data_IF_205161235433
#
_entry.id   IF_205161235433
#
_cell.length_a   1.000
_cell.length_b   1.000
_cell.length_c   1.000
_cell.angle_alpha   90.00
_cell.angle_beta   90.00
_cell.angle_gamma   90.00
#
_symmetry.space_group_name_H-M   'P 1'
#
loop_
_entity.id
_entity.type
_entity.pdbx_description
1 polymer ?
#
# COMPACT_ATOMS: atom_id res chain seq x y z
N UNK A 1 -7.29 82.16 -14.45
CA UNK A 1 -8.10 82.59 -14.11
C UNK A 1 -9.69 82.66 -14.35
N UNK A 2 -10.85 81.91 -13.48
CA UNK A 2 -12.53 82.15 -14.19
C UNK A 2 -12.74 80.72 -14.73
N UNK A 3 -13.51 80.58 -12.90
CA UNK A 3 -14.14 78.99 -12.69
C UNK A 3 -14.75 78.95 -14.01
N UNK A 4 -15.19 77.40 -14.49
CA UNK A 4 -17.12 76.96 -14.21
C UNK A 4 -17.18 75.68 -14.00
N UNK A 5 -17.28 75.52 -12.81
CA UNK A 5 -17.89 74.41 -12.75
C UNK A 5 -19.62 73.90 -13.08
N UNK A 6 -19.93 72.72 -13.60
CA UNK A 6 -21.26 72.27 -13.98
C UNK A 6 -21.06 70.23 -13.60
N UNK A 7 -22.69 70.92 -12.58
CA UNK A 7 -22.86 69.60 -12.21
C UNK A 7 -23.79 68.49 -13.08
N UNK A 8 -23.32 67.40 -13.31
CA UNK A 8 -24.36 66.56 -13.69
C UNK A 8 -25.16 65.77 -12.38
N UNK A 9 -25.98 65.59 -12.55
CA UNK A 9 -27.19 64.90 -11.49
C UNK A 9 -27.46 63.53 -12.44
N UNK A 10 -27.57 62.59 -10.90
CA UNK A 10 -27.42 61.32 -10.86
C UNK A 10 -29.24 61.14 -11.72
N UNK A 11 -29.37 60.16 -12.81
CA UNK A 11 -30.41 59.01 -12.56
C UNK A 11 -29.94 57.70 -12.91
N UNK A 12 -29.61 57.06 -12.01
CA UNK A 12 -29.52 55.54 -11.89
C UNK A 12 -30.78 55.04 -11.95
N UNK A 13 -31.22 54.30 -12.57
CA UNK A 13 -32.53 53.72 -13.20
C UNK A 13 -32.57 52.03 -11.80
N UNK A 14 -33.80 52.63 -10.94
CA UNK A 14 -34.14 51.83 -10.13
C UNK A 14 -34.62 50.19 -10.32
N UNK A 15 -34.46 50.05 -11.38
CA UNK A 15 -34.68 48.40 -11.81
C UNK A 15 -33.67 47.60 -11.99
N UNK A 16 -32.02 47.55 -11.14
CA UNK A 16 -31.40 47.17 -11.40
C UNK A 16 -30.91 46.93 -9.94
N UNK A 17 -31.18 47.47 -8.92
CA UNK A 17 -30.85 46.94 -7.84
C UNK A 17 -31.80 45.37 -7.00
N UNK A 18 -32.57 45.13 -8.05
CA UNK A 18 -33.61 43.77 -7.40
C UNK A 18 -33.28 42.63 -7.81
N UNK A 19 -32.49 42.08 -8.50
CA UNK A 19 -31.85 41.21 -9.48
C UNK A 19 -30.83 40.21 -8.13
N UNK A 20 -30.08 41.13 -7.48
CA UNK A 20 -28.62 40.91 -6.77
C UNK A 20 -29.08 40.15 -5.62
N UNK A 21 -30.42 40.59 -5.27
CA UNK A 21 -30.76 40.23 -3.78
C UNK A 21 -31.93 38.61 -3.80
N UNK A 22 -32.17 37.96 -5.30
CA UNK A 22 -32.77 36.55 -5.01
C UNK A 22 -32.15 35.15 -5.47
N UNK A 23 -30.72 35.86 -5.78
CA UNK A 23 -29.82 34.44 -5.22
C UNK A 23 -28.66 34.33 -4.25
N UNK A 24 -29.15 35.19 -2.89
CA UNK A 24 -28.12 34.82 -1.76
C UNK A 24 -28.81 33.88 -0.92
N UNK A 25 -30.01 33.38 -0.85
CA UNK A 25 -31.02 32.78 -0.25
C UNK A 25 -31.04 30.98 0.14
N UNK A 26 -30.09 30.49 -1.23
CA UNK A 26 -30.24 29.14 -1.37
C UNK A 26 -28.50 28.52 -0.75
N UNK A 27 -28.44 28.93 0.09
CA UNK A 27 -27.04 28.54 1.16
C UNK A 27 -27.57 26.74 1.33
N UNK A 28 -26.87 26.17 0.95
CA UNK A 28 -27.25 24.72 1.06
C UNK A 28 -26.82 24.56 2.52
N UNK A 29 -28.23 24.23 3.29
CA UNK A 29 -27.64 23.11 4.48
C UNK A 29 -26.96 22.43 3.95
N UNK A 30 -25.92 22.13 4.48
CA UNK A 30 -24.39 21.26 4.09
C UNK A 30 -25.15 20.85 5.26
N UNK A 31 -25.62 19.01 5.45
CA UNK A 31 -25.69 18.48 6.43
C UNK A 31 -24.09 18.24 7.15
N UNK A 32 -23.57 18.46 7.51
CA UNK A 32 -22.77 18.05 8.43
C UNK A 32 -22.83 16.30 8.33
N UNK A 33 -22.82 15.53 8.13
CA UNK A 33 -22.53 14.13 7.97
C UNK A 33 -21.51 14.02 9.34
N UNK A 34 -21.96 13.77 10.37
CA UNK A 34 -21.40 13.54 11.45
C UNK A 34 -20.30 12.56 11.15
N UNK A 35 -18.86 12.44 11.06
CA UNK A 35 -18.23 11.57 10.74
C UNK A 35 -18.11 10.86 11.84
N UNK A 36 -18.51 10.04 12.26
CA UNK A 36 -19.14 9.23 13.60
C UNK A 36 -17.49 8.69 13.81
N UNK A 37 -17.25 9.49 14.40
CA UNK A 37 -15.43 8.72 14.90
C UNK A 37 -15.55 7.21 15.03
N UNK A 38 -14.56 6.37 14.63
CA UNK A 38 -15.32 5.20 14.53
C UNK A 38 -14.14 4.40 15.51
N UNK A 39 -15.57 3.97 16.81
CA UNK A 39 -14.81 3.52 18.04
C UNK A 39 -13.33 2.52 17.82
N UNK A 40 -12.76 3.26 18.02
CA UNK A 40 -11.39 2.41 17.79
C UNK A 40 -10.97 1.88 18.98
N UNK A 41 -12.03 1.51 20.61
CA UNK A 41 -11.83 1.11 21.52
C UNK A 41 -12.28 -0.59 21.32
N UNK A 42 -12.82 -1.34 21.12
CA UNK A 42 -13.53 -2.14 20.65
C UNK A 42 -13.20 -3.12 19.54
N UNK A 43 -13.08 -4.29 18.92
CA UNK A 43 -12.73 -4.81 17.95
C UNK A 43 -13.72 -6.05 17.66
N UNK A 44 -14.17 -6.47 16.56
CA UNK A 44 -14.93 -7.73 16.46
C UNK A 44 -14.43 -9.03 16.09
N UNK A 45 -13.87 -10.19 16.78
CA UNK A 45 -13.31 -10.94 16.41
C UNK A 45 -14.24 -12.16 15.29
N UNK A 46 -13.31 -12.50 14.39
CA UNK A 46 -13.80 -13.51 12.99
C UNK A 46 -12.60 -14.65 13.51
N UNK A 47 -13.06 -15.75 13.49
CA UNK A 47 -11.77 -16.62 13.34
C UNK A 47 -11.60 -17.71 12.92
N UNK A 48 -10.87 -17.96 11.67
CA UNK A 48 -10.88 -19.11 11.05
C UNK A 48 -9.94 -19.87 11.16
N UNK A 49 -10.97 -21.14 11.11
CA UNK A 49 -10.24 -22.70 10.81
C UNK A 49 -10.79 -23.62 10.16
N UNK A 50 -9.66 -24.17 9.75
CA UNK A 50 -10.12 -25.77 8.52
C UNK A 50 -10.65 -26.45 9.15
N UNK A 51 -10.48 -26.95 10.68
CA UNK A 51 -10.90 -27.74 11.40
C UNK A 51 -12.10 -28.23 11.45
N UNK A 52 -12.71 -26.66 11.44
CA UNK A 52 -14.08 -26.54 12.03
C UNK A 52 -14.18 -25.99 12.78
N UNK A 53 -13.49 -25.57 13.86
CA UNK A 53 -13.72 -24.96 15.31
C UNK A 53 -13.31 -23.13 15.47
N UNK A 54 -13.78 -22.86 14.20
CA UNK A 54 -13.92 -21.99 14.13
C UNK A 54 -15.00 -20.78 13.47
N UNK A 55 -15.56 -19.77 12.94
CA UNK A 55 -16.77 -19.37 12.56
C UNK A 55 -16.54 -19.18 11.46
N UNK A 56 -15.67 -19.41 11.20
CA UNK A 56 -15.54 -20.00 9.41
C UNK A 56 -14.19 -20.83 9.23
N UNK A 57 -14.31 -21.90 7.59
CA UNK A 57 -13.20 -22.78 7.17
C UNK A 57 -12.39 -22.24 6.57
N UNK A 58 -13.25 -21.36 5.66
CA UNK A 58 -12.48 -20.20 4.62
C UNK A 58 -11.99 -18.65 5.12
N UNK A 59 -11.18 -18.35 4.25
CA UNK A 59 -10.76 -16.83 4.66
C UNK A 59 -11.81 -15.98 4.24
N UNK A 60 -11.65 -16.32 2.76
CA UNK A 60 -12.75 -15.71 1.67
C UNK A 60 -14.46 -15.24 2.18
N UNK A 61 -14.74 -16.42 2.87
CA UNK A 61 -16.07 -16.29 3.66
C UNK A 61 -16.34 -15.24 4.87
N UNK A 62 -15.29 -15.31 5.73
CA UNK A 62 -15.25 -14.26 6.98
C UNK A 62 -14.95 -13.28 6.48
N UNK A 63 -14.54 -12.53 4.81
CA UNK A 63 -14.23 -11.15 4.92
C UNK A 63 -15.90 -10.98 3.98
N UNK A 64 -16.41 -11.72 3.29
CA UNK A 64 -17.56 -11.60 2.83
C UNK A 64 -18.53 -11.93 4.21
N UNK A 65 -18.49 -12.12 5.29
CA UNK A 65 -19.40 -11.75 6.32
C UNK A 65 -19.24 -10.42 6.88
N UNK A 66 -18.09 -9.54 6.36
CA UNK A 66 -18.41 -8.25 7.04
C UNK A 66 -19.27 -7.29 6.19
N UNK A 67 -20.13 -6.94 6.97
CA UNK A 67 -20.91 -5.55 5.92
C UNK A 67 -20.14 -5.10 5.55
N UNK A 68 -20.87 -4.70 3.90
CA UNK A 68 -20.88 -3.51 3.09
C UNK A 68 -21.03 -2.10 3.46
N UNK A 69 -20.08 -1.19 3.39
CA UNK A 69 -19.91 -0.15 3.74
C UNK A 69 -19.48 -0.11 5.65
N UNK A 70 -18.61 -0.81 6.00
CA UNK A 70 -17.85 -1.18 6.99
C UNK A 70 -17.93 0.53 7.87
N UNK A 71 -18.25 0.60 9.21
CA UNK A 71 -17.41 1.55 10.14
C UNK A 71 -16.91 0.76 11.02
N UNK A 72 -16.70 -0.43 11.52
CA UNK A 72 -16.38 -1.10 12.93
C UNK A 72 -15.08 -1.46 12.49
N UNK A 73 -14.14 -2.17 14.01
CA UNK A 73 -13.33 -2.72 13.12
C UNK A 73 -13.72 -4.19 13.13
N UNK A 74 -13.09 -4.84 12.42
CA UNK A 74 -13.28 -6.50 12.26
C UNK A 74 -11.66 -6.71 12.41
N UNK A 75 -10.95 -7.85 13.55
CA UNK A 75 -10.38 -8.56 13.11
C UNK A 75 -10.51 -10.32 12.96
N UNK A 76 -9.82 -10.49 11.42
CA UNK A 76 -10.22 -11.53 10.90
C UNK A 76 -8.54 -12.65 11.60
N UNK A 77 -9.15 -13.35 12.72
CA UNK A 77 -7.51 -14.41 13.01
C UNK A 77 -7.64 -15.56 12.64
N UNK A 78 -6.54 -16.15 11.65
CA UNK A 78 -6.43 -16.85 10.95
C UNK A 78 -5.20 -17.94 12.10
N UNK A 79 -6.30 -19.38 12.25
CA UNK A 79 -4.96 -20.21 12.63
C UNK A 79 -3.50 -20.41 11.84
N UNK A 80 -3.11 -21.75 12.12
CA UNK A 80 -1.69 -22.18 11.33
C UNK A 80 -2.77 -22.97 10.59
N UNK A 81 -2.26 -23.04 9.51
CA UNK A 81 -2.51 -23.73 8.23
C UNK A 81 -2.02 -23.00 7.07
N UNK A 82 -2.04 -24.11 5.44
CA UNK A 82 -2.43 -23.58 4.18
C UNK A 82 -3.50 -23.48 3.51
N UNK A 83 -3.75 -22.17 3.51
CA UNK A 83 -4.78 -21.83 2.55
C UNK A 83 -4.97 -21.57 1.33
N UNK A 84 -5.45 -22.38 0.64
CA UNK A 84 -5.21 -22.76 -0.99
C UNK A 84 -6.14 -21.82 -1.29
N UNK A 85 -7.05 -20.46 -1.36
CA UNK A 85 -7.49 -19.12 -1.73
C UNK A 85 -7.28 -18.45 -2.45
N UNK A 86 -7.80 -17.61 -3.64
CA UNK A 86 -8.00 -16.31 -3.98
C UNK A 86 -8.40 -15.46 -3.26
N UNK A 87 -7.72 -14.60 -2.46
CA UNK A 87 -8.12 -13.39 -1.36
C UNK A 87 -8.64 -11.81 -2.42
N UNK A 88 -9.26 -11.88 -2.01
CA UNK A 88 -10.14 -10.36 -2.20
C UNK A 88 -10.52 -9.49 -0.88
N UNK A 89 -10.28 -8.57 -0.57
CA UNK A 89 -10.93 -7.58 0.38
C UNK A 89 -11.63 -6.51 -0.01
N UNK A 90 -12.77 -6.54 -0.41
CA UNK A 90 -13.76 -5.57 -1.25
C UNK A 90 -13.17 -3.98 -0.97
N UNK A 91 -13.73 -2.98 -1.75
CA UNK A 91 -13.47 -1.36 -1.07
C UNK A 91 -14.47 -1.30 -0.17
N UNK A 92 -15.33 -1.68 0.12
CA UNK A 92 -17.18 -1.30 0.96
C UNK A 92 -16.57 -1.75 2.36
N UNK A 93 -15.62 -2.53 2.22
CA UNK A 93 -14.95 -3.25 3.69
C UNK A 93 -13.71 -2.85 4.37
N UNK A 94 -14.09 -1.56 5.10
CA UNK A 94 -12.71 -0.92 5.28
C UNK A 94 -12.34 -1.41 6.60
N UNK A 95 -11.52 -0.88 7.47
CA UNK A 95 -11.14 -1.07 8.71
C UNK A 95 -11.16 -2.87 9.06
N UNK A 96 -10.69 -3.85 8.29
CA UNK A 96 -10.53 -4.96 8.41
C UNK A 96 -8.83 -4.72 8.57
N UNK A 97 -8.60 -6.04 9.76
CA UNK A 97 -7.41 -6.48 10.18
C UNK A 97 -7.69 -8.36 9.76
N UNK A 98 -6.37 -8.53 9.27
CA UNK A 98 -6.41 -10.15 8.74
C UNK A 98 -4.62 -10.82 9.45
N UNK A 99 -4.96 -11.64 10.64
CA UNK A 99 -4.00 -11.79 11.06
C UNK A 99 -3.78 -13.40 11.45
N UNK A 100 -2.33 -13.87 11.00
CA UNK A 100 -2.40 -15.25 11.28
C UNK A 100 -1.78 -15.08 13.00
N UNK A 101 -1.32 -16.23 13.39
CA UNK A 101 -0.43 -16.28 14.59
C UNK A 101 1.35 -16.35 14.41
N UNK A 102 1.46 -16.60 13.48
CA UNK A 102 3.23 -16.59 12.84
C UNK A 102 3.10 -16.32 11.58
N UNK A 103 3.79 -15.77 10.49
CA UNK A 103 4.06 -15.69 9.18
C UNK A 103 4.41 -17.03 8.66
N UNK A 104 5.32 -17.76 9.45
CA UNK A 104 6.27 -19.05 8.86
C UNK A 104 4.86 -20.69 8.99
N UNK A 105 3.80 -20.32 9.63
CA UNK A 105 2.45 -20.73 9.76
C UNK A 105 1.30 -20.63 9.47
N UNK A 106 1.00 -19.64 9.08
CA UNK A 106 -0.24 -19.41 8.18
C UNK A 106 -0.07 -18.51 7.03
N UNK A 107 -0.60 -19.96 6.05
CA UNK A 107 0.54 -19.44 4.91
C UNK A 107 -0.69 -19.10 3.13
N UNK A 108 -0.97 -18.10 2.74
CA UNK A 108 -2.36 -17.92 1.55
C UNK A 108 -1.32 -17.88 0.80
N UNK A 109 -1.79 -19.01 0.25
CA UNK A 109 -1.48 -19.78 -1.50
C UNK A 109 -1.83 -19.37 -2.65
N UNK A 110 -1.87 -19.26 -3.99
CA UNK A 110 -1.94 -19.58 -5.38
C UNK A 110 -1.03 -19.47 -6.29
N UNK A 111 -1.25 -19.97 -7.27
CA UNK A 111 -0.49 -19.97 -8.88
C UNK A 111 -0.95 -19.87 -9.76
N UNK A 112 -1.29 -18.89 -10.11
CA UNK A 112 -1.54 -18.04 -11.13
C UNK A 112 -0.32 -17.53 -11.85
N UNK A 113 -0.47 -17.50 -13.19
CA UNK A 113 1.12 -15.95 -13.70
C UNK A 113 -0.06 -15.72 -14.94
N UNK A 114 0.60 -14.89 -15.51
CA UNK A 114 -0.03 -13.84 -16.61
C UNK A 114 -0.21 -12.17 -16.59
N UNK A 115 -1.57 -12.20 -16.80
CA UNK A 115 -1.71 -10.56 -16.17
C UNK A 115 -1.76 -10.09 -15.09
N UNK A 116 -1.24 -8.89 -15.05
CA UNK A 116 -0.57 -8.42 -13.63
C UNK A 116 -1.78 -8.24 -12.52
N UNK A 117 -3.11 -7.64 -12.38
CA UNK A 117 -4.25 -8.08 -11.71
C UNK A 117 -4.38 -9.05 -11.41
N UNK A 118 -4.75 -10.10 -12.53
CA UNK A 118 -5.52 -11.00 -12.23
C UNK A 118 -5.01 -12.55 -11.55
N UNK A 119 -3.64 -12.59 -12.26
CA UNK A 119 -2.68 -13.05 -11.06
C UNK A 119 -2.40 -13.08 -9.49
N UNK A 120 -2.92 -11.79 -9.05
CA UNK A 120 -2.59 -11.77 -7.79
C UNK A 120 -3.52 -12.98 -6.65
N UNK A 121 -2.61 -13.62 -6.14
CA UNK A 121 -3.19 -14.17 -4.76
C UNK A 121 -4.00 -13.82 -3.94
N UNK A 122 -3.42 -12.61 -3.04
CA UNK A 122 -4.15 -11.42 -2.36
C UNK A 122 -4.09 -10.20 -2.90
N UNK A 123 -5.43 -10.04 -2.95
CA UNK A 123 -5.68 -8.39 -3.52
C UNK A 123 -6.49 -7.39 -2.44
N UNK A 124 -6.13 -6.51 -2.11
CA UNK A 124 -6.31 -5.45 -1.08
C UNK A 124 -7.15 -4.16 -1.68
N UNK A 125 -8.62 -4.53 -2.03
CA UNK A 125 -8.71 -3.12 -2.19
C UNK A 125 -9.84 -1.99 -1.08
N UNK A 126 -9.98 -2.79 0.07
CA UNK A 126 -10.56 -1.38 1.44
C UNK A 126 -9.15 -0.94 1.72
N UNK A 127 -9.98 0.45 2.39
CA UNK A 127 -9.21 1.31 3.04
C UNK A 127 -8.89 0.85 4.20
N UNK A 128 -7.97 1.34 4.98
CA UNK A 128 -7.60 1.09 6.49
C UNK A 128 -7.60 -0.38 6.88
N UNK A 129 -6.92 -1.34 5.68
CA UNK A 129 -6.77 -2.43 6.07
C UNK A 129 -5.33 -2.74 6.62
N UNK A 130 -5.41 -3.85 7.52
CA UNK A 130 -4.08 -4.30 8.14
C UNK A 130 -3.88 -5.89 8.04
N UNK A 131 -2.49 -6.32 7.31
CA UNK A 131 -2.67 -7.58 7.36
C UNK A 131 -1.32 -7.73 8.55
N UNK A 132 -1.25 -8.88 9.65
CA UNK A 132 -0.22 -9.16 10.08
C UNK A 132 0.18 -10.53 10.19
N UNK A 133 1.88 -11.00 9.94
CA UNK A 133 2.08 -12.42 10.84
C UNK A 133 1.56 -13.44 9.66
N UNK A 134 1.63 -13.15 8.45
CA UNK A 134 0.92 -14.07 7.48
C UNK A 134 2.18 -13.97 5.84
N UNK A 135 2.21 -15.67 5.81
CA UNK A 135 2.59 -15.17 4.59
C UNK A 135 2.11 -15.59 3.21
N UNK A 136 1.85 -14.41 2.36
CA UNK A 136 1.48 -14.51 0.98
C UNK A 136 2.35 -14.88 0.21
N UNK A 137 1.86 -16.25 -0.57
CA UNK A 137 3.04 -16.24 -1.73
C UNK A 137 1.87 -16.68 -2.89
N UNK A 138 2.79 -16.82 -4.10
CA UNK A 138 2.53 -17.26 -5.66
C UNK A 138 3.52 -18.32 -6.20
N UNK A 139 2.69 -19.23 -6.43
CA UNK A 139 4.25 -20.52 -6.53
C UNK A 139 3.84 -20.66 -7.92
N UNK A 140 3.41 -19.98 -9.03
CA UNK A 140 3.84 -20.09 -10.31
C UNK A 140 5.12 -20.13 -10.66
N UNK A 141 5.80 -19.27 -9.95
CA UNK A 141 7.52 -19.66 -10.69
C UNK A 141 8.23 -18.57 -11.21
N UNK A 142 9.38 -18.67 -12.02
CA UNK A 142 9.82 -17.79 -12.66
C UNK A 142 9.75 -17.67 -14.00
N UNK A 143 8.63 -18.34 -14.80
CA UNK A 143 8.17 -18.65 -16.01
C UNK A 143 7.18 -17.16 -16.12
N UNK A 144 7.15 -15.87 -15.86
CA UNK A 144 6.47 -14.99 -15.85
C UNK A 144 5.90 -13.87 -14.45
N UNK A 145 4.98 -13.05 -14.94
CA UNK A 145 4.73 -12.46 -13.81
C UNK A 145 3.80 -13.13 -13.01
N UNK A 146 3.73 -13.20 -11.43
CA UNK A 146 3.01 -13.67 -10.78
C UNK A 146 2.90 -13.12 -9.68
N UNK A 147 1.54 -12.29 -9.64
CA UNK A 147 1.45 -11.46 -7.74
C UNK A 147 1.18 -12.14 -7.03
N UNK A 148 2.00 -11.91 -6.00
CA UNK A 148 1.57 -12.85 -4.57
C UNK A 148 0.70 -11.91 -3.66
N UNK A 149 1.19 -10.06 -3.47
CA UNK A 149 -0.02 -9.66 -2.75
C UNK A 149 -0.16 -8.49 -4.02
N UNK A 150 -1.36 -8.16 -4.15
CA UNK A 150 -1.87 -6.38 -4.69
C UNK A 150 -2.59 -5.54 -3.57
N UNK A 151 -1.79 -4.55 -3.38
CA UNK A 151 -2.44 -3.39 -2.63
C UNK A 151 -3.21 -2.17 -3.35
N UNK A 152 -3.83 -2.32 -3.75
CA UNK A 152 -5.28 -0.74 -4.31
C UNK A 152 -5.88 -0.47 -3.41
N UNK A 153 -5.21 0.23 -2.24
CA UNK A 153 -6.07 1.23 -0.70
C UNK A 153 -5.61 1.80 -0.15
N UNK A 154 -6.36 2.65 -0.23
CA UNK A 154 -5.76 3.81 1.10
C UNK A 154 -5.71 3.38 2.37
N UNK A 155 -4.36 3.80 3.09
CA UNK A 155 -3.71 3.61 4.22
C UNK A 155 -4.06 2.18 4.60
N UNK A 156 -3.32 1.22 3.74
CA UNK A 156 -2.96 -0.02 4.06
C UNK A 156 -1.53 -0.37 5.06
N UNK A 157 -1.61 -1.37 6.27
CA UNK A 157 -0.65 -1.56 6.70
C UNK A 157 -0.30 -2.86 6.53
N UNK A 158 1.36 -3.35 7.03
CA UNK A 158 1.92 -4.62 7.04
C UNK A 158 2.25 -4.96 7.52
N UNK A 159 2.51 -5.86 8.67
CA UNK A 159 3.12 -6.09 9.71
C UNK A 159 3.85 -7.65 10.25
N UNK A 160 5.43 -7.70 10.06
CA UNK A 160 5.76 -8.96 10.08
C UNK A 160 5.27 -10.01 9.20
N UNK A 161 4.63 -9.61 7.98
CA UNK A 161 4.32 -10.53 6.83
C UNK A 161 5.39 -11.14 5.86
N UNK A 162 5.22 -12.13 5.36
CA UNK A 162 5.98 -13.06 4.35
C UNK A 162 5.60 -12.48 2.96
N UNK A 163 5.99 -12.27 1.94
CA UNK A 163 5.63 -11.88 0.44
C UNK A 163 6.09 -12.07 -0.29
N UNK A 164 5.93 -13.79 -1.18
CA UNK A 164 6.74 -14.58 -2.04
C UNK A 164 6.75 -14.75 -2.96
N UNK A 165 6.73 -14.13 -4.35
CA UNK A 165 6.55 -15.13 -5.26
C UNK A 165 8.36 -14.44 -6.61
N UNK A 166 8.19 -14.65 -7.83
CA UNK A 166 9.28 -14.33 -8.67
C UNK A 166 9.63 -13.08 -9.40
N UNK A 167 8.36 -12.91 -10.39
CA UNK A 167 8.27 -11.69 -11.07
C UNK A 167 7.14 -11.01 -10.25
N UNK A 168 7.02 -9.46 -10.48
CA UNK A 168 6.18 -9.03 -10.02
C UNK A 168 5.30 -9.10 -8.70
N UNK A 169 5.88 -9.68 -7.68
CA UNK A 169 5.61 -10.45 -6.71
C UNK A 169 4.93 -9.33 -5.66
N UNK A 170 5.02 -8.53 -5.40
CA UNK A 170 4.31 -7.48 -4.57
C UNK A 170 3.84 -6.17 -5.76
N UNK A 171 2.65 -6.24 -6.27
CA UNK A 171 1.76 -4.81 -6.96
C UNK A 171 1.02 -3.73 -5.84
N UNK A 172 2.44 -2.91 -5.57
CA UNK A 172 2.03 -1.48 -4.63
C UNK A 172 1.66 -0.72 -5.63
N UNK A 173 0.28 -0.90 -5.97
CA UNK A 173 -0.62 -0.56 -7.02
C UNK A 173 -0.71 0.94 -7.13
N UNK A 174 -1.71 1.86 -6.07
CA UNK A 174 -1.88 2.56 -5.52
C UNK A 174 -2.76 3.00 -4.11
N UNK A 175 -2.04 4.17 -3.50
CA UNK A 175 -2.51 4.35 -2.20
C UNK A 175 -1.43 4.88 -1.23
N UNK A 176 -1.69 5.05 0.04
CA UNK A 176 -0.99 5.00 1.03
C UNK A 176 -0.25 3.60 1.53
N UNK A 177 0.80 3.22 1.48
CA UNK A 177 1.02 1.92 2.54
C UNK A 177 2.19 2.56 3.74
N UNK A 178 2.27 0.92 4.80
CA UNK A 178 2.90 0.70 4.83
C UNK A 178 3.44 -0.71 5.74
N UNK A 179 4.77 -0.99 5.29
CA UNK A 179 4.92 -2.28 5.38
C UNK A 179 6.29 -2.26 6.53
N UNK A 180 6.04 -2.93 7.90
CA UNK A 180 7.29 -3.07 8.74
C UNK A 180 7.28 -4.13 9.28
N UNK A 181 8.87 -4.42 9.26
CA UNK A 181 9.28 -6.25 9.75
C UNK A 181 8.93 -6.97 8.39
N UNK A 182 8.77 -6.88 7.50
CA UNK A 182 8.21 -7.81 6.13
C UNK A 182 9.42 -8.43 5.92
N UNK A 183 9.25 -9.61 5.48
CA UNK A 183 9.75 -10.33 4.09
C UNK A 183 9.49 -10.23 2.83
N UNK A 184 10.22 -9.90 1.70
CA UNK A 184 9.84 -9.51 0.49
C UNK A 184 10.73 -10.43 -0.01
N UNK A 185 10.20 -11.52 -0.97
CA UNK A 185 11.16 -11.99 -2.03
C UNK A 185 10.97 -11.78 -3.62
N UNK A 186 11.77 -11.86 -4.58
CA UNK A 186 11.79 -12.36 -5.84
C UNK A 186 12.75 -11.99 -6.88
N UNK A 187 12.60 -11.49 -8.05
CA UNK A 187 13.83 -11.46 -9.24
C UNK A 187 13.67 -10.46 -9.74
N UNK A 188 12.29 -10.24 -10.41
CA UNK A 188 12.52 -9.17 -12.06
C UNK A 188 11.08 -8.35 -11.32
N UNK A 189 11.30 -6.90 -10.96
CA UNK A 189 10.57 -5.59 -10.61
C UNK A 189 9.55 -6.37 -9.47
N UNK A 190 9.83 -6.91 -8.88
CA UNK A 190 9.36 -7.56 -7.53
C UNK A 190 8.34 -6.32 -7.00
N UNK A 191 8.79 -5.42 -6.41
CA UNK A 191 8.13 -4.44 -6.00
C UNK A 191 7.88 -3.22 -7.30
N UNK A 192 6.32 -3.26 -7.27
CA UNK A 192 6.26 -2.55 -8.78
C UNK A 192 4.90 -1.94 -8.53
N UNK A 193 4.64 -0.64 -9.17
CA UNK A 193 3.22 0.37 -8.79
C UNK A 193 3.75 1.62 -8.32
N UNK A 194 2.24 2.22 -8.35
CA UNK A 194 2.43 4.07 -8.10
C UNK A 194 2.20 4.02 -6.69
N UNK A 195 2.34 3.40 -5.49
CA UNK A 195 1.84 3.73 -4.12
C UNK A 195 2.86 4.94 -3.53
N UNK A 196 2.05 5.20 -2.85
CA UNK A 196 3.18 6.22 -1.95
C UNK A 196 3.54 5.65 -0.46
N UNK A 197 4.79 4.68 -0.16
CA UNK A 197 5.11 3.29 0.49
C UNK A 197 6.08 4.12 1.44
N UNK A 198 6.30 3.57 2.70
CA UNK A 198 7.26 3.14 3.81
C UNK A 198 7.33 1.63 3.86
N UNK A 199 8.71 1.29 3.62
CA UNK A 199 9.27 -0.25 4.05
C UNK A 199 10.02 -0.02 4.96
N UNK A 200 9.54 0.10 6.28
CA UNK A 200 10.26 0.10 7.35
C UNK A 200 10.89 -1.23 8.21
N UNK A 201 12.14 -1.18 8.24
CA UNK A 201 13.15 -2.56 8.38
C UNK A 201 12.60 -3.50 7.95
N UNK A 202 12.64 -3.74 6.80
CA UNK A 202 11.84 -5.01 5.87
C UNK A 202 13.21 -5.62 5.47
N UNK A 203 13.24 -7.31 5.12
CA UNK A 203 14.30 -7.65 4.32
C UNK A 203 13.78 -7.75 2.76
N UNK A 204 14.23 -7.09 2.17
CA UNK A 204 14.27 -7.55 0.89
C UNK A 204 15.13 -8.19 0.15
N UNK A 205 14.48 -9.39 -0.16
CA UNK A 205 15.77 -10.52 -0.72
C UNK A 205 15.23 -11.06 -2.47
N UNK A 206 16.39 -10.92 -3.01
CA UNK A 206 16.51 -11.01 -4.48
C UNK A 206 16.55 -12.39 -4.64
N UNK A 207 15.79 -13.16 -5.02
CA UNK A 207 15.93 -14.64 -5.79
C UNK A 207 16.79 -14.46 -7.17
N UNK A 208 17.21 -13.22 -7.78
CA UNK A 208 17.42 -13.28 -9.31
C UNK A 208 19.18 -14.10 -9.09
N UNK A 209 19.41 -14.84 -10.17
CA UNK A 209 20.91 -15.32 -10.32
C UNK A 209 21.09 -14.37 -11.41
N UNK A 210 20.81 -13.56 -12.10
CA UNK A 210 21.81 -12.39 -12.62
C UNK A 210 20.43 -11.48 -13.43
N UNK A 211 20.92 -10.18 -13.43
CA UNK A 211 19.97 -9.31 -14.35
C UNK A 211 18.89 -8.97 -13.42
N UNK A 212 18.46 -9.14 -12.12
CA UNK A 212 17.24 -9.16 -11.72
C UNK A 212 17.01 -7.52 -11.43
N UNK A 213 15.62 -6.84 -11.05
CA UNK A 213 15.69 -5.58 -10.59
C UNK A 213 14.41 -5.63 -8.96
N UNK A 214 15.17 -4.53 -8.41
CA UNK A 214 14.20 -5.32 -6.79
C UNK A 214 12.78 -3.88 -7.65
N UNK A 215 12.92 -2.78 -7.82
CA UNK A 215 11.28 -2.06 -7.73
C UNK A 215 11.56 -1.39 -9.46
N UNK A 216 10.57 -1.50 -9.89
CA UNK A 216 9.84 -1.02 -10.84
C UNK A 216 8.36 0.33 -10.52
N UNK A 217 8.84 1.41 -10.51
CA UNK A 217 8.04 2.11 -9.72
C UNK A 217 7.76 2.97 -10.97
N UNK A 218 6.05 3.43 -10.64
CA UNK A 218 5.57 3.98 -12.30
C UNK A 218 4.84 5.49 -11.69
N UNK A 219 5.47 6.29 -11.41
CA UNK A 219 4.93 7.39 -11.00
C UNK A 219 5.26 8.07 -12.15
N UNK A 220 3.60 8.85 -12.58
CA UNK A 220 3.53 9.56 -13.89
C UNK A 220 3.96 10.99 -13.68
N UNK A 221 3.96 11.95 -13.00
CA UNK A 221 4.12 13.09 -12.94
C UNK A 221 4.94 13.49 -11.85
N UNK A 222 5.34 14.64 -11.79
CA UNK A 222 5.49 15.56 -10.42
C UNK A 222 5.05 16.31 -9.70
N UNK A 223 3.47 16.22 -9.94
CA UNK A 223 2.13 16.78 -8.72
C UNK A 223 1.88 15.08 -8.23
N UNK A 224 1.91 14.18 -8.09
CA UNK A 224 2.06 13.09 -7.13
C UNK A 224 3.04 12.86 -6.38
N UNK A 225 2.45 12.99 -5.33
CA UNK A 225 3.22 12.26 -3.90
C UNK A 225 3.43 10.78 -3.76
N UNK A 226 3.69 10.25 -4.63
CA UNK A 226 3.69 8.39 -4.86
C UNK A 226 5.22 8.63 -4.61
N UNK A 227 6.07 7.01 -4.91
CA UNK A 227 6.90 6.61 -4.64
C UNK A 227 7.69 5.60 -3.50
N UNK A 228 8.19 4.73 -3.55
CA UNK A 228 9.08 3.68 -2.37
C UNK A 228 9.89 4.65 -1.51
N UNK A 229 10.19 4.33 -0.32
CA UNK A 229 11.14 4.77 0.79
C UNK A 229 11.06 3.39 1.33
N UNK A 230 12.42 3.12 1.49
CA UNK A 230 13.06 1.61 1.78
C UNK A 230 13.78 2.44 3.32
N UNK A 231 13.41 2.28 4.75
CA UNK A 231 14.29 2.70 5.62
C UNK A 231 14.68 1.66 6.58
N UNK A 232 16.04 1.78 6.90
CA UNK A 232 16.61 0.40 7.73
C UNK A 232 16.41 -1.11 7.22
N UNK A 233 16.44 -1.06 6.02
CA UNK A 233 15.77 -2.44 5.22
C UNK A 233 17.26 -2.77 5.49
N UNK A 234 17.11 -4.34 4.75
CA UNK A 234 18.35 -5.22 4.61
C UNK A 234 17.86 -5.48 3.48
N UNK A 235 18.78 -5.20 2.60
CA UNK A 235 19.29 -6.15 1.14
C UNK A 235 19.92 -7.04 0.47
N UNK A 236 19.44 -8.09 -0.04
CA UNK A 236 20.21 -9.50 0.04
C UNK A 236 19.82 -10.48 -1.24
N UNK A 237 20.21 -11.60 -1.47
CA UNK A 237 20.26 -12.08 -2.71
C UNK A 237 20.82 -13.21 -3.07
N UNK A 238 20.74 -14.01 -3.74
CA UNK A 238 21.38 -15.06 -4.31
C UNK A 238 22.90 -14.54 -5.75
N UNK A 239 21.98 -13.51 -7.09
CA UNK A 239 23.18 -13.42 -7.49
C UNK A 239 23.32 -11.68 -8.15
N UNK A 240 22.49 -11.43 -8.95
CA UNK A 240 23.22 -10.03 -9.42
C UNK A 240 21.80 -9.16 -9.29
N UNK A 241 21.58 -7.87 -9.28
CA UNK A 241 20.33 -7.47 -9.40
C UNK A 241 20.60 -5.87 -9.06
N UNK A 242 19.60 -4.90 -9.96
CA UNK A 242 19.75 -3.61 -9.99
C UNK A 242 18.83 -3.39 -8.70
N UNK A 243 19.03 -1.81 -7.88
CA UNK A 243 18.30 -1.39 -6.80
C UNK A 243 16.62 -0.91 -7.50
N UNK A 244 16.82 -0.67 -8.69
CA UNK A 244 15.32 -0.20 -9.94
C UNK A 244 15.92 -0.04 -10.93
N UNK A 245 14.42 -0.01 -11.71
CA UNK A 245 14.27 0.99 -12.49
C UNK A 245 12.81 1.66 -12.89
N UNK A 246 12.85 2.51 -14.20
CA UNK A 246 12.09 3.39 -13.73
C UNK A 246 11.08 2.87 -14.84
N UNK A 247 9.70 2.21 -14.12
CA UNK A 247 8.53 1.73 -15.11
C UNK A 247 7.47 3.41 -15.52
N UNK A 248 7.76 4.53 -14.79
CA UNK A 248 6.71 5.51 -15.13
C UNK A 248 8.12 6.74 -15.16
N UNK A 249 7.69 7.40 -15.87
CA UNK A 249 9.16 8.56 -16.07
C UNK A 249 9.47 9.62 -15.45
N UNK A 250 8.78 9.54 -13.77
CA UNK A 250 8.91 10.34 -12.64
C UNK A 250 9.20 9.57 -11.62
N UNK A 251 9.64 8.20 -11.84
CA UNK A 251 9.61 7.31 -10.99
C UNK A 251 10.53 7.80 -9.71
N UNK A 252 9.87 7.48 -8.39
CA UNK A 252 10.58 7.82 -7.35
C UNK A 252 10.65 6.74 -6.49
N UNK A 253 12.22 6.25 -6.05
CA UNK A 253 12.66 5.54 -5.13
C UNK A 253 13.87 6.07 -4.09
N UNK A 254 13.96 5.69 -2.95
CA UNK A 254 14.84 6.43 -2.13
C UNK A 254 15.32 5.11 -1.18
N UNK A 255 16.30 4.67 -0.94
CA UNK A 255 16.87 3.80 0.46
C UNK A 255 17.75 4.49 1.20
N UNK A 256 17.36 4.63 2.51
CA UNK A 256 18.15 5.39 3.62
C UNK A 256 18.14 4.30 4.56
N UNK A 257 19.03 4.88 5.04
CA UNK A 257 19.86 3.57 6.17
C UNK A 257 19.85 2.12 6.24
N UNK A 258 19.60 2.05 4.85
CA UNK A 258 19.66 0.45 4.62
C UNK A 258 21.06 -0.56 4.43
N UNK A 259 21.00 -1.82 4.74
CA UNK A 259 21.85 -2.69 4.46
C UNK A 259 21.97 -3.02 2.65
N UNK A 260 23.17 -3.05 2.10
CA UNK A 260 23.07 -3.75 0.74
C UNK A 260 23.89 -4.77 0.65
N UNK A 261 23.79 -5.87 0.79
CA UNK A 261 24.73 -6.94 0.23
C UNK A 261 25.45 -6.98 -1.28
N UNK A 262 26.17 -7.39 -1.38
CA UNK A 262 27.09 -7.60 -2.39
C UNK A 262 26.43 -7.99 -3.78
N UNK A 263 25.10 -8.33 -4.15
CA UNK A 263 24.48 -8.26 -4.92
C UNK A 263 23.89 -7.12 -5.79
N UNK A 264 24.12 -5.90 -4.94
CA UNK A 264 23.83 -5.23 -6.02
C UNK A 264 24.54 -4.84 -7.15
N UNK A 265 24.09 -4.66 -8.36
CA UNK A 265 25.37 -3.91 -9.23
C UNK A 265 26.03 -2.87 -9.26
N UNK A 266 27.00 -2.62 -9.53
CA UNK A 266 27.79 -1.64 -9.29
C UNK A 266 26.80 0.31 -9.67
N UNK A 267 26.62 -0.22 -11.12
CA UNK A 267 25.61 1.00 -11.28
C UNK A 267 24.56 1.53 -10.69
N UNK A 268 23.91 0.47 -9.79
CA UNK A 268 23.12 0.36 -8.71
C UNK A 268 21.30 0.81 -9.51
N UNK A 269 21.36 1.23 -10.60
CA UNK A 269 20.01 1.58 -11.27
C UNK A 269 19.72 1.02 -12.76
N UNK A 270 19.02 1.18 -13.29
CA UNK A 270 18.69 0.80 -14.85
C UNK A 270 17.86 1.94 -15.20
N UNK A 271 17.89 2.44 -16.58
CA UNK A 271 16.90 2.96 -17.24
C UNK A 271 15.96 3.55 -18.07
N UNK A 272 15.98 1.43 -18.34
CA UNK A 272 15.35 0.79 -19.28
C UNK A 272 15.42 0.85 -20.37
N UNK A 273 17.17 1.73 -21.00
CA UNK A 273 17.47 2.37 -22.06
C UNK A 273 16.40 3.79 -22.66
N UNK A 274 15.48 4.58 -21.85
CA UNK A 274 14.98 5.44 -22.03
C UNK A 274 15.62 6.68 -21.15
N UNK A 275 16.66 7.17 -22.04
CA UNK A 275 17.69 8.41 -21.61
C UNK A 275 17.08 10.02 -21.00
N UNK A 276 15.48 9.77 -21.60
CA UNK A 276 14.48 11.09 -21.47
C UNK A 276 13.89 10.96 -19.76
N UNK A 277 14.53 10.02 -19.45
CA UNK A 277 13.32 9.47 -17.80
C UNK A 277 14.99 10.48 -16.86
N UNK A 278 16.14 10.06 -17.07
CA UNK A 278 17.17 10.60 -16.71
C UNK A 278 16.89 12.05 -15.70
N UNK A 279 16.44 12.84 -16.49
CA UNK A 279 15.58 14.32 -15.84
C UNK A 279 14.88 14.70 -15.15
N UNK A 280 13.78 12.77 -14.78
CA UNK A 280 12.90 13.42 -14.06
C UNK A 280 12.18 12.24 -12.81
N UNK A 281 13.40 11.11 -13.22
CA UNK A 281 13.33 9.86 -11.71
C UNK A 281 14.08 10.84 -10.62
N UNK A 282 13.48 10.28 -9.68
CA UNK A 282 14.58 10.91 -8.07
C UNK A 282 14.27 9.35 -7.54
N UNK A 283 15.71 8.68 -7.67
CA UNK A 283 16.52 7.40 -7.30
C UNK A 283 17.80 7.82 -6.59
N UNK A 284 17.25 7.85 -4.78
CA UNK A 284 18.39 8.27 -4.12
C UNK A 284 18.64 7.20 -2.97
N UNK A 285 19.97 7.20 -2.52
CA UNK A 285 20.60 6.49 -1.60
C UNK A 285 21.33 7.63 -0.33
N UNK A 286 20.95 7.48 1.00
CA UNK A 286 21.41 8.10 1.78
C UNK A 286 21.39 6.88 3.20
N UNK A 287 23.08 7.50 3.39
CA UNK A 287 23.89 6.43 4.45
C UNK A 287 23.32 5.32 4.29
N UNK A 288 23.29 4.78 3.13
CA UNK A 288 23.37 2.99 3.01
C UNK A 288 24.74 2.27 2.86
N UNK A 289 24.54 0.94 3.46
CA UNK A 289 26.27 0.56 3.76
C UNK A 289 26.13 -0.65 3.64
N UNK A 290 27.19 -1.52 3.53
CA UNK A 290 27.47 -2.76 3.45
C UNK A 290 28.40 -2.95 1.94
N UNK A 291 28.66 -3.89 1.43
CA UNK A 291 29.28 -3.96 0.51
C UNK A 291 28.93 -3.59 -1.35
N UNK A 292 27.29 -3.85 -1.22
CA UNK A 292 26.57 -3.33 -2.69
C UNK A 292 26.42 -1.73 -2.05
N UNK A 293 26.77 -1.39 -1.38
CA UNK A 293 26.38 0.29 -0.61
C UNK A 293 27.21 1.30 -1.60
N UNK A 294 28.46 1.13 -2.29
CA UNK A 294 29.41 0.99 -3.09
C UNK A 294 28.43 1.88 -4.54
N UNK A 295 29.01 3.86 -3.99
CA UNK A 295 28.70 4.48 -5.25
C UNK A 295 29.81 4.74 -5.77
N UNK A 296 30.79 4.20 -6.22
CA UNK A 296 31.83 4.68 -6.80
C UNK A 296 31.75 4.93 -8.07
N UNK A 297 31.04 3.87 -8.58
CA UNK A 297 30.45 3.08 -10.18
C UNK A 297 28.75 3.79 -10.38
N UNK A 298 28.49 4.12 -9.61
CA UNK A 298 26.76 4.02 -10.08
C UNK A 298 26.31 5.38 -11.37
N UNK A 299 25.12 4.82 -11.42
CA UNK A 299 24.77 5.65 -12.69
C UNK A 299 25.09 7.30 -12.16
N UNK A 300 25.52 8.16 -13.54
CA UNK A 300 25.32 9.67 -12.76
C UNK A 300 24.37 10.23 -12.46
N UNK A 301 23.36 9.83 -13.30
CA UNK A 301 22.15 10.41 -12.84
C UNK A 301 21.37 9.78 -11.47
N UNK A 302 21.80 9.32 -10.64
CA UNK A 302 21.74 8.85 -9.32
C UNK A 302 21.81 9.80 -8.27
N UNK A 303 21.26 10.19 -7.86
CA UNK A 303 21.24 10.86 -6.12
C UNK A 303 21.94 10.35 -4.87
N UNK A 304 23.00 11.02 -4.37
CA UNK A 304 23.53 10.66 -3.03
C UNK A 304 22.92 11.95 -2.55
N UNK A 305 21.93 11.59 -1.56
CA UNK A 305 21.44 12.36 -0.94
C UNK A 305 22.05 13.01 0.30
N UNK A 306 22.15 14.48 0.46
CA UNK A 306 22.14 15.30 1.95
C UNK A 306 21.53 14.66 2.94
N UNK A 307 21.70 15.24 4.24
CA UNK A 307 21.25 14.96 5.37
C UNK A 307 19.62 15.95 5.41
N UNK A 308 19.43 17.23 4.50
CA UNK A 308 18.36 17.81 4.31
C UNK A 308 17.27 16.71 3.24
N UNK A 309 18.15 16.54 2.05
CA UNK A 309 16.99 16.59 1.41
C UNK A 309 16.29 15.16 1.99
N UNK A 310 17.16 14.48 2.61
CA UNK A 310 16.79 12.49 3.18
C UNK A 310 15.46 12.79 4.04
N UNK A 311 15.91 14.18 4.97
CA UNK A 311 15.10 14.46 6.37
C UNK A 311 13.49 13.70 6.04
N UNK A 312 12.69 14.23 5.21
CA UNK A 312 11.52 13.76 4.55
C UNK A 312 11.07 12.41 4.38
N UNK A 313 12.18 11.64 3.99
CA UNK A 313 11.73 10.01 4.11
C UNK A 313 12.40 9.58 5.07
N UNK A 314 12.15 10.14 6.14
CA UNK A 314 12.81 9.32 7.42
C UNK A 314 11.76 9.03 8.44
N UNK A 315 10.86 9.67 7.88
CA UNK A 315 9.80 9.90 9.07
C UNK A 315 8.53 9.25 8.26
N UNK A 316 7.59 8.63 9.08
CA UNK A 316 5.90 8.36 8.86
C UNK A 316 5.51 9.07 7.85
N UNK A 317 5.30 10.41 7.69
CA UNK A 317 4.81 11.52 7.57
C UNK A 317 4.61 11.56 6.17
N UNK A 318 6.21 10.66 5.43
CA UNK A 318 6.04 10.87 4.19
C UNK A 318 5.07 10.38 3.34
N UNK A 319 4.15 9.40 4.36
CA UNK A 319 2.28 8.95 3.53
C UNK A 319 2.00 9.21 4.27
N UNK A 320 1.74 10.00 5.20
CA UNK A 320 0.86 10.54 6.24
C UNK A 320 0.43 10.19 7.48
N UNK A 321 1.48 9.12 7.96
CA UNK A 321 1.29 7.63 8.83
C UNK A 321 0.76 8.26 10.05
N UNK A 322 1.56 9.31 10.37
CA UNK A 322 0.70 10.07 11.46
C UNK A 322 -0.99 9.74 11.93
N UNK A 323 -1.48 10.60 10.56
CA UNK A 323 -3.35 10.48 10.94
C UNK A 323 -3.77 9.06 10.79
N UNK A 324 -3.13 8.08 10.29
CA UNK A 324 -3.98 6.47 9.88
C UNK A 324 -3.61 5.62 10.39
N UNK A 325 -1.91 5.17 11.17
CA UNK A 325 -1.41 4.32 11.24
C UNK A 325 -2.23 4.14 12.78
N UNK A 326 -2.82 2.80 13.09
CA UNK A 326 -3.50 2.33 13.92
C UNK A 326 -2.51 1.11 15.14
N UNK A 327 -2.67 1.82 16.41
CA UNK A 327 -2.37 0.26 16.93
C UNK A 327 -2.81 -0.77 17.01
N UNK A 328 -2.45 -1.97 17.61
CA UNK A 328 -2.80 -3.40 17.82
C UNK A 328 -4.09 -3.15 18.60
N UNK A 329 -5.17 -3.79 18.06
CA UNK A 329 -6.49 -3.78 19.13
C UNK A 329 -6.57 -4.29 20.26
N UNK A 330 -6.76 -3.68 21.91
CA UNK A 330 -6.41 -4.64 23.09
C UNK A 330 -7.76 -5.25 23.36
N UNK A 331 -8.45 -4.49 23.04
CA UNK A 331 -10.30 -5.61 23.09
C UNK A 331 -10.62 -6.11 22.47
N UNK A 332 -11.53 -7.04 22.24
CA UNK A 332 -12.25 -7.85 21.25
C UNK A 332 -13.78 -8.12 21.71
N UNK A 333 -14.43 -7.91 21.22
CA UNK A 333 -15.97 -8.61 21.19
C UNK A 333 -16.01 -9.99 20.15
N UNK A 334 -16.58 -11.15 21.17
CA UNK A 334 -16.78 -11.87 19.83
C UNK A 334 -18.02 -11.77 18.55
N UNK A 335 -17.89 -11.63 17.60
CA UNK A 335 -18.76 -11.47 16.57
C UNK A 335 -20.11 -12.55 16.40
N UNK A 336 -21.03 -11.73 16.08
CA UNK A 336 -22.28 -12.60 15.99
C UNK A 336 -22.26 -13.97 15.13
N UNK A 337 -21.79 -15.09 16.07
CA UNK A 337 -22.32 -16.65 14.76
C UNK A 337 -23.32 -16.61 14.38
N UNK A 338 -22.97 -16.94 12.95
CA UNK A 338 -24.42 -17.52 12.17
C UNK A 338 -24.14 -19.15 12.79
N UNK A 339 -25.09 -19.15 14.11
CA UNK A 339 -25.11 -20.54 14.44
C UNK A 339 -26.19 -21.06 13.40
N UNK A 340 -25.21 -22.31 12.69
CA UNK A 340 -26.01 -23.11 11.98
C UNK A 340 -27.07 -24.04 13.15
N UNK A 341 -28.00 -23.51 12.94
CA UNK A 341 -28.93 -24.44 13.93
C UNK A 341 -29.33 -25.83 13.02
N UNK A 342 -28.46 -26.73 13.48
CA UNK A 342 -28.95 -28.24 13.40
C UNK A 342 -30.41 -28.63 14.06
N UNK A 343 -31.49 -28.63 13.07
CA UNK A 343 -32.38 -29.27 12.90
C UNK A 343 -32.09 -30.67 12.68
N UNK A 344 -32.30 -30.98 13.75
CA UNK A 344 -33.10 -32.28 13.95
C UNK A 344 -34.59 -32.21 14.26
N UNK A 345 -35.01 -32.85 13.02
CA UNK A 345 -36.06 -33.36 13.12
C UNK A 345 -36.23 -34.56 13.58
N UNK A 346 -36.55 -34.95 14.31
CA UNK A 346 -37.03 -36.43 14.82
C UNK A 346 -38.08 -36.49 15.46
N UNK A 347 -39.10 -36.53 14.81
CA UNK A 347 -40.69 -36.70 15.09
C UNK A 347 -41.28 -38.08 13.58
N UNK A 348 -41.35 -39.12 14.10
CA UNK A 348 -41.76 -40.52 13.58
C UNK A 348 -41.14 -41.50 14.07
#
# INVERSE_FOLDING_TARGET
MGSARMKIYSRVNPLFVAIIIVFASLFMATSSAATSSIDMSTTILIRVDQSGRGDFKKIQDAIDSVPSNNSKLYFIWIKPGTYREKIVVPADKPFITISGTKASNTIITWSDGGEIFQSATFTVLASDFVGRFLTIENTYGSAGKAVALRVSANRAAFYGCRILSYQDTLLDDTGNHYYSSCYIEGATDFICGNAASLFERCHIHSLSTGNGAITAQKRVSSEENTGFTFLGCKITGVGKAVLGRPWGPYSRVVYALTYMSGLVLPQGWNDWHDYAKHTNVYYGEYKCYGPGADRSNRVAWSLSLSENEAATFLTKDTIGGRAWLRPAPSNFKIGASATIAARTDENN
#
